data_IF_669723829852
#
_entry.id   IF_669723829852
#
_cell.length_a   1.000
_cell.length_b   1.000
_cell.length_c   1.000
_cell.angle_alpha   90.00
_cell.angle_beta   90.00
_cell.angle_gamma   90.00
#
_symmetry.space_group_name_H-M   'P 1'
#
loop_
_entity.id
_entity.type
_entity.pdbx_description
1 polymer ?
#
# COMPACT_ATOMS: atom_id res chain seq x y z
N UNK A 1 40.38 -3.36 40.58
CA UNK A 1 39.39 -2.16 40.84
C UNK A 1 37.83 -2.20 39.96
N UNK A 2 36.95 -2.35 40.69
CA UNK A 2 35.92 -2.62 40.14
C UNK A 2 34.69 -1.33 40.55
N UNK A 3 34.30 -0.51 39.75
CA UNK A 3 33.80 0.81 39.62
C UNK A 3 32.55 0.60 39.37
N UNK A 4 31.37 0.39 40.74
CA UNK A 4 30.04 0.04 40.55
C UNK A 4 29.17 1.88 40.36
N UNK A 5 28.30 1.53 39.11
CA UNK A 5 28.14 2.79 39.13
C UNK A 5 26.18 2.54 39.08
N UNK A 6 25.79 3.21 40.36
CA UNK A 6 24.48 3.03 40.78
C UNK A 6 23.60 3.67 39.77
N UNK A 7 22.00 3.43 39.53
CA UNK A 7 21.14 4.02 38.76
C UNK A 7 20.07 5.37 39.49
N UNK A 8 19.98 5.85 39.01
CA UNK A 8 19.24 7.43 39.57
C UNK A 8 17.99 7.18 38.82
N UNK A 9 17.31 6.89 40.41
CA UNK A 9 16.06 6.37 40.49
C UNK A 9 14.95 7.80 40.53
N UNK A 10 14.46 8.66 40.03
CA UNK A 10 13.93 9.82 39.80
C UNK A 10 12.47 9.54 39.99
N UNK A 11 12.33 9.72 41.36
CA UNK A 11 10.84 9.91 41.96
C UNK A 11 10.19 11.16 41.18
N UNK A 12 8.84 10.97 40.44
CA UNK A 12 7.96 11.56 40.19
C UNK A 12 6.93 11.94 41.36
N UNK A 13 6.74 12.82 41.41
CA UNK A 13 5.76 13.39 42.65
C UNK A 13 4.54 13.28 41.95
N UNK A 14 3.49 12.39 42.63
CA UNK A 14 1.67 12.24 42.49
C UNK A 14 1.07 13.52 42.58
N UNK A 15 0.71 14.54 41.74
CA UNK A 15 -0.10 15.43 41.94
C UNK A 15 -1.56 15.09 42.18
N UNK A 16 -1.99 14.99 43.25
CA UNK A 16 -3.58 14.86 43.43
C UNK A 16 -4.10 16.20 43.13
N UNK A 17 -4.72 16.28 42.31
CA UNK A 17 -5.70 17.28 41.97
C UNK A 17 -7.06 17.15 42.40
N UNK A 18 -7.60 17.28 44.03
CA UNK A 18 -9.13 17.30 44.46
C UNK A 18 -9.61 18.43 43.67
N UNK A 19 -10.35 17.98 42.40
CA UNK A 19 -11.17 19.29 41.91
C UNK A 19 -12.77 19.01 42.48
N UNK A 20 -13.27 19.65 43.03
CA UNK A 20 -14.47 20.05 43.69
C UNK A 20 -15.91 19.49 42.86
N UNK A 21 -16.76 18.97 43.00
CA UNK A 21 -17.93 19.01 42.29
C UNK A 21 -18.82 20.07 43.04
N UNK A 22 -18.88 20.91 41.58
CA UNK A 22 -19.97 22.05 41.64
C UNK A 22 -20.57 21.73 40.52
N UNK A 23 -21.83 21.65 41.21
CA UNK A 23 -23.64 21.13 40.44
C UNK A 23 -23.50 21.75 40.36
N UNK A 24 -23.74 22.99 38.49
CA UNK A 24 -24.76 23.40 38.31
C UNK A 24 -25.36 23.03 36.88
N UNK A 25 -26.47 22.70 37.57
CA UNK A 25 -28.17 21.86 37.13
C UNK A 25 -28.26 23.62 35.96
N UNK A 26 -28.00 23.13 34.54
CA UNK A 26 -28.54 23.82 33.65
C UNK A 26 -29.36 23.69 32.68
N UNK A 27 -30.68 23.26 32.84
CA UNK A 27 -31.74 23.13 32.47
C UNK A 27 -32.06 23.68 30.80
N UNK A 28 -31.05 24.11 30.22
CA UNK A 28 -31.73 24.44 28.82
C UNK A 28 -32.90 23.57 27.94
N UNK A 29 -33.59 23.93 27.80
CA UNK A 29 -34.81 23.60 26.91
C UNK A 29 -34.89 24.07 25.93
N UNK A 30 -33.97 22.92 25.07
CA UNK A 30 -34.14 23.35 23.16
C UNK A 30 -35.04 22.99 22.81
N UNK A 31 -36.20 23.58 22.78
CA UNK A 31 -36.84 23.50 21.87
C UNK A 31 -36.95 22.93 20.57
N UNK A 32 -36.79 21.93 20.28
CA UNK A 32 -36.87 21.27 18.88
C UNK A 32 -36.51 22.15 17.29
N UNK A 33 -35.13 22.38 16.53
CA UNK A 33 -35.39 22.38 15.53
C UNK A 33 -34.92 20.91 14.81
N UNK A 34 -35.76 20.37 14.05
CA UNK A 34 -35.63 18.71 13.72
C UNK A 34 -33.93 18.70 13.03
N UNK A 35 -33.26 18.65 13.21
CA UNK A 35 -31.83 18.34 12.84
C UNK A 35 -31.96 17.21 12.78
N UNK A 36 -32.11 16.56 11.47
CA UNK A 36 -32.26 14.56 10.87
C UNK A 36 -30.63 14.93 11.05
N UNK A 37 -30.59 13.77 11.66
CA UNK A 37 -29.15 13.18 11.67
C UNK A 37 -28.33 13.14 10.41
N UNK A 38 -27.49 13.83 10.23
CA UNK A 38 -26.79 13.83 8.62
C UNK A 38 -26.11 12.34 8.96
N UNK A 39 -26.47 11.35 8.90
CA UNK A 39 -25.59 9.97 8.31
C UNK A 39 -24.81 10.47 7.00
N UNK A 40 -23.56 10.53 7.31
CA UNK A 40 -22.88 10.23 5.84
C UNK A 40 -22.76 9.78 4.98
N UNK A 41 -22.86 8.63 3.65
CA UNK A 41 -23.23 7.65 2.54
C UNK A 41 -22.53 6.77 2.96
N UNK A 42 -22.11 5.51 3.55
CA UNK A 42 -21.16 4.69 3.60
C UNK A 42 -20.26 4.88 2.80
N UNK A 43 -18.73 5.04 3.44
CA UNK A 43 -17.81 4.68 1.83
C UNK A 43 -17.78 3.35 1.92
N UNK A 44 -17.94 2.66 0.55
CA UNK A 44 -17.60 1.43 0.03
C UNK A 44 -16.35 1.33 0.00
N UNK A 45 -15.80 -0.11 0.38
CA UNK A 45 -14.14 -0.07 -0.30
C UNK A 45 -14.52 -0.46 -1.77
N UNK A 46 -13.38 0.28 -2.05
CA UNK A 46 -12.43 0.12 -4.00
C UNK A 46 -11.24 -0.07 -3.86
N UNK A 47 -10.88 -0.93 -4.78
CA UNK A 47 -9.42 -1.00 -5.32
C UNK A 47 -9.35 -1.04 -6.67
N UNK A 48 -8.10 -0.03 -7.49
CA UNK A 48 -8.06 -0.30 -8.53
C UNK A 48 -6.59 -0.30 -9.27
N UNK A 49 -6.19 -0.54 -9.65
CA UNK A 49 -4.80 -0.35 -10.46
C UNK A 49 -4.75 0.85 -11.67
N UNK A 50 -3.85 1.63 -11.69
CA UNK A 50 -3.34 2.05 -12.92
C UNK A 50 -3.52 1.65 -14.19
N UNK A 51 -2.96 0.69 -14.30
CA UNK A 51 -2.53 -0.39 -15.66
C UNK A 51 -3.70 -1.30 -15.60
N UNK A 52 -4.20 -2.00 -16.30
CA UNK A 52 -5.01 -3.35 -16.07
C UNK A 52 -4.14 -4.62 -17.18
N UNK A 53 -2.93 -3.75 -17.97
CA UNK A 53 -1.65 -4.33 -18.18
C UNK A 53 -0.38 -4.28 -17.98
N UNK A 54 0.29 -4.99 -17.22
CA UNK A 54 2.28 -4.42 -16.50
C UNK A 54 2.93 -5.71 -17.17
N UNK A 55 3.81 -5.21 -18.13
CA UNK A 55 4.84 -6.20 -18.84
C UNK A 55 6.09 -5.67 -17.71
N UNK A 56 6.72 -6.94 -17.42
CA UNK A 56 8.22 -7.11 -16.56
C UNK A 56 8.67 -7.86 -17.10
N UNK A 57 10.22 -7.14 -17.16
CA UNK A 57 11.15 -8.44 -18.03
C UNK A 57 11.68 -9.22 -16.97
N UNK A 58 12.14 -10.30 -16.94
CA UNK A 58 12.63 -11.17 -16.62
C UNK A 58 14.21 -10.84 -16.07
N UNK A 59 14.89 -9.44 -15.63
CA UNK A 59 16.24 -9.17 -15.70
C UNK A 59 16.30 -8.04 -14.47
N UNK A 60 15.87 -9.34 -13.40
CA UNK A 60 15.38 -7.93 -11.83
C UNK A 60 15.40 -6.93 -12.09
N UNK A 61 14.51 -6.21 -13.11
CA UNK A 61 14.00 -4.44 -13.23
C UNK A 61 12.68 -4.81 -12.58
N UNK A 62 12.80 -3.25 -11.19
CA UNK A 62 11.31 -2.84 -10.89
C UNK A 62 10.62 -2.50 -11.92
N UNK A 63 9.41 -2.89 -11.83
CA UNK A 63 8.00 -2.19 -12.47
C UNK A 63 6.96 -1.53 -11.14
N UNK A 64 6.78 -0.24 -11.50
CA UNK A 64 5.95 0.26 -10.91
C UNK A 64 4.73 0.34 -10.63
N UNK A 65 3.02 0.20 -9.99
CA UNK A 65 1.58 -0.57 -10.70
C UNK A 65 1.64 0.74 -9.55
N UNK A 66 0.84 1.97 -9.50
CA UNK A 66 0.02 2.32 -8.88
C UNK A 66 -1.35 2.02 -8.53
N UNK A 67 -1.78 1.72 -6.88
CA UNK A 67 -2.98 1.00 -6.44
C UNK A 67 -3.67 2.14 -5.61
N UNK A 68 -4.77 2.55 -6.62
CA UNK A 68 -5.56 3.42 -5.65
C UNK A 68 -6.68 2.56 -4.93
N UNK A 69 -6.86 2.44 -3.58
CA UNK A 69 -7.94 1.86 -2.43
C UNK A 69 -8.85 3.29 -2.02
N UNK A 70 -9.76 3.22 -1.97
CA UNK A 70 -10.78 4.15 -1.29
C UNK A 70 -11.47 3.11 0.05
N UNK A 71 -10.83 3.61 0.87
CA UNK A 71 -11.28 2.11 2.32
C UNK A 71 -12.24 3.11 3.14
N UNK A 72 -13.13 2.76 4.08
CA UNK A 72 -14.12 3.52 5.18
C UNK A 72 -13.54 3.83 6.27
N UNK A 73 -11.98 3.69 6.29
CA UNK A 73 -10.86 3.68 7.23
C UNK A 73 -9.41 4.06 6.78
N UNK A 74 -8.81 4.83 7.38
CA UNK A 74 -7.32 4.86 7.02
C UNK A 74 -6.45 3.30 6.85
N UNK A 75 -7.11 2.71 7.68
CA UNK A 75 -6.04 1.26 7.45
C UNK A 75 -7.19 0.39 6.79
N UNK A 76 -5.76 -0.10 5.54
CA UNK A 76 -6.64 -1.20 4.82
C UNK A 76 -5.31 -2.50 5.01
N UNK A 77 -5.64 -3.84 4.90
CA UNK A 77 -5.29 -4.94 4.25
C UNK A 77 -4.98 -4.86 3.14
N UNK A 78 -3.61 -5.44 2.68
CA UNK A 78 -3.10 -5.63 1.51
C UNK A 78 -2.60 -7.11 0.92
N UNK A 79 -3.30 -7.91 0.28
CA UNK A 79 -2.59 -8.95 -0.35
C UNK A 79 -2.95 -9.30 -2.16
N UNK A 80 -1.55 -10.00 -2.56
CA UNK A 80 -1.44 -10.61 -3.71
C UNK A 80 -1.66 -11.66 -4.13
N UNK A 81 -2.10 -12.57 -4.95
CA UNK A 81 -2.40 -13.42 -5.23
C UNK A 81 -2.05 -13.90 -7.10
N UNK A 82 -1.98 -15.11 -7.11
CA UNK A 82 -2.06 -15.60 -8.60
C UNK A 82 -0.22 -15.08 -9.39
N UNK A 83 0.72 -14.81 -8.25
CA UNK A 83 2.04 -14.27 -9.45
C UNK A 83 2.56 -15.40 -9.77
N UNK A 84 3.83 -15.71 -10.69
CA UNK A 84 4.34 -16.71 -11.46
C UNK A 84 5.13 -17.11 -10.24
N UNK A 85 6.03 -17.65 -10.40
CA UNK A 85 7.16 -18.63 -9.51
C UNK A 85 8.44 -17.61 -10.27
N UNK A 86 8.97 -16.69 -9.30
CA UNK A 86 10.01 -16.14 -9.74
C UNK A 86 9.95 -14.58 -9.29
N UNK A 87 8.62 -14.05 -9.68
CA UNK A 87 8.08 -12.88 -9.32
C UNK A 87 8.05 -12.48 -8.04
N UNK A 88 8.73 -11.40 -7.24
CA UNK A 88 8.55 -10.91 -6.17
C UNK A 88 7.95 -9.38 -6.07
N UNK A 89 6.72 -9.15 -4.97
CA UNK A 89 6.43 -8.06 -4.83
C UNK A 89 6.52 -7.04 -3.57
N UNK A 90 6.18 -6.45 -3.59
CA UNK A 90 6.62 -5.44 -2.26
C UNK A 90 5.33 -3.92 -2.54
N UNK A 91 4.55 -3.36 -1.60
CA UNK A 91 3.49 -2.76 -1.28
C UNK A 91 4.41 -1.53 -0.74
N UNK A 92 4.12 -0.71 -1.03
CA UNK A 92 4.33 0.61 -0.03
C UNK A 92 2.90 1.57 -0.23
N UNK A 93 2.57 1.50 0.94
CA UNK A 93 1.88 2.75 1.36
C UNK A 93 1.98 3.68 1.31
N UNK A 94 1.15 4.68 0.99
CA UNK A 94 1.23 6.40 1.07
C UNK A 94 0.93 6.45 2.00
N UNK A 95 1.92 7.31 2.86
CA UNK A 95 1.61 7.99 3.89
C UNK A 95 0.49 8.62 4.59
N UNK A 96 -0.67 8.60 3.80
CA UNK A 96 -1.64 9.55 4.11
C UNK A 96 -3.22 8.84 3.98
N UNK A 97 -3.33 7.96 2.97
CA UNK A 97 -4.21 6.22 2.58
C UNK A 97 -3.75 5.14 2.39
N UNK A 98 -4.58 4.38 2.47
CA UNK A 98 -3.92 2.75 2.38
C UNK A 98 -3.86 2.47 0.46
N UNK A 99 -3.86 3.78 -0.10
CA UNK A 99 -3.23 3.60 -1.46
C UNK A 99 -1.90 3.75 -1.37
N UNK A 100 -1.33 3.15 -2.58
CA UNK A 100 0.11 2.99 -2.67
C UNK A 100 0.85 2.71 -4.17
N UNK A 101 2.35 2.15 -3.95
CA UNK A 101 2.77 1.60 -5.19
C UNK A 101 3.21 -0.07 -5.01
N UNK A 102 2.85 -0.89 -5.53
CA UNK A 102 2.69 -1.89 -5.81
C UNK A 102 4.09 -2.34 -6.79
N UNK A 103 5.48 -2.80 -6.39
CA UNK A 103 6.50 -2.77 -7.03
C UNK A 103 6.73 -4.31 -7.47
N UNK A 104 6.88 -5.00 -8.65
CA UNK A 104 6.94 -6.25 -9.44
C UNK A 104 8.76 -6.30 -9.72
N UNK A 105 8.77 -7.18 -9.40
CA UNK A 105 10.54 -7.88 -10.01
C UNK A 105 10.60 -9.18 -10.47
N UNK A 106 10.61 -9.53 -11.66
CA UNK A 106 10.74 -10.64 -11.94
C UNK A 106 12.16 -11.04 -12.38
N UNK A 107 12.60 -12.28 -11.81
CA UNK A 107 13.90 -12.80 -12.10
C UNK A 107 14.19 -13.48 -13.25
N UNK A 108 15.37 -13.90 -13.58
CA UNK A 108 15.87 -14.61 -14.90
C UNK A 108 15.14 -16.41 -14.93
N UNK A 109 14.91 -16.58 -14.02
CA UNK A 109 14.44 -17.75 -13.84
C UNK A 109 13.00 -18.00 -14.31
N UNK A 110 12.21 -16.54 -13.92
CA UNK A 110 10.90 -16.41 -14.25
C UNK A 110 9.91 -17.04 -15.91
N UNK A 111 9.28 -17.65 -15.97
CA UNK A 111 8.93 -18.35 -17.42
C UNK A 111 7.79 -16.71 -18.09
N UNK A 112 8.67 -16.49 -19.29
CA UNK A 112 7.51 -15.58 -19.80
C UNK A 112 6.09 -16.12 -20.21
N UNK A 113 5.49 -15.23 -20.27
CA UNK A 113 4.05 -15.73 -20.52
C UNK A 113 3.19 -14.84 -19.88
N UNK A 114 1.86 -14.82 -20.11
CA UNK A 114 0.83 -14.05 -19.42
C UNK A 114 0.12 -14.57 -18.32
N UNK A 115 0.06 -13.86 -17.28
CA UNK A 115 -0.79 -14.12 -16.08
C UNK A 115 -1.81 -12.94 -15.26
N UNK A 116 -2.84 -13.57 -14.41
CA UNK A 116 -3.59 -12.66 -14.24
C UNK A 116 -3.82 -12.45 -12.55
N UNK A 117 -2.75 -11.96 -11.76
CA UNK A 117 -3.05 -11.84 -10.60
C UNK A 117 -4.17 -11.01 -10.07
N UNK A 118 -4.12 -11.25 -8.62
CA UNK A 118 -5.57 -10.66 -7.99
C UNK A 118 -4.77 -9.73 -7.07
N UNK A 119 -5.47 -8.46 -6.48
CA UNK A 119 -5.12 -8.18 -5.94
C UNK A 119 -6.40 -8.38 -4.66
N UNK A 120 -6.46 -8.35 -3.56
CA UNK A 120 -7.59 -8.26 -2.51
C UNK A 120 -6.97 -7.21 -1.40
N UNK A 121 -7.89 -6.69 -0.82
CA UNK A 121 -7.74 -5.38 -0.09
C UNK A 121 -9.14 -5.76 0.83
N UNK A 122 -8.99 -5.77 2.24
CA UNK A 122 -9.65 -5.83 3.43
C UNK A 122 -9.83 -4.41 4.12
N UNK A 123 -11.12 -3.70 4.68
CA UNK A 123 -11.15 -2.91 5.72
C UNK A 123 -12.36 -2.52 6.25
N UNK A 124 -12.57 -2.90 7.65
CA UNK A 124 -13.61 -2.93 8.22
C UNK A 124 -14.41 -3.60 7.95
N UNK A 125 -14.19 -4.86 7.96
CA UNK A 125 -14.95 -6.51 6.99
C UNK A 125 -15.61 -6.09 5.95
N UNK A 126 -15.45 -5.36 5.11
CA UNK A 126 -15.25 -5.27 3.74
C UNK A 126 -13.96 -6.00 3.26
N UNK A 127 -13.92 -6.27 1.92
CA UNK A 127 -13.29 -7.00 0.73
C UNK A 127 -13.55 -6.91 -0.62
N UNK A 128 -12.76 -6.04 -1.22
CA UNK A 128 -12.88 -5.82 -2.68
C UNK A 128 -11.50 -6.32 -3.42
N UNK A 129 -11.95 -6.51 -4.55
CA UNK A 129 -10.95 -7.28 -5.28
C UNK A 129 -10.34 -6.49 -7.13
N UNK A 130 -9.08 -6.80 -7.13
CA UNK A 130 -8.89 -6.59 -8.72
C UNK A 130 -8.05 -7.22 -8.95
N UNK A 131 -7.66 -7.79 -10.79
CA UNK A 131 -7.29 -8.66 -11.55
C UNK A 131 -6.55 -7.55 -12.47
N UNK A 132 -5.39 -7.72 -12.69
CA UNK A 132 -4.72 -6.98 -14.12
C UNK A 132 -3.86 -8.27 -14.53
N UNK A 133 -3.64 -7.81 -16.29
CA UNK A 133 -2.92 -8.87 -16.59
C UNK A 133 -1.55 -8.73 -16.86
N UNK A 134 -0.70 -9.75 -16.19
CA UNK A 134 0.86 -9.53 -15.91
C UNK A 134 1.51 -10.26 -16.96
N UNK A 135 2.11 -9.58 -17.96
CA UNK A 135 2.98 -10.14 -18.57
C UNK A 135 4.36 -10.31 -18.47
N UNK A 136 5.02 -11.22 -18.36
CA UNK A 136 6.64 -11.69 -18.35
C UNK A 136 6.97 -11.90 -19.69
N UNK A 137 7.90 -10.56 -20.16
CA UNK A 137 8.22 -10.71 -21.52
C UNK A 137 9.43 -11.78 -21.71
N UNK A 138 9.79 -12.25 -22.97
CA UNK A 138 11.03 -13.62 -23.49
C UNK A 138 12.33 -12.80 -23.28
N UNK A 139 13.19 -13.23 -22.75
CA UNK A 139 14.32 -12.41 -22.92
C UNK A 139 14.88 -12.30 -24.26
N UNK A 140 15.37 -11.24 -24.65
CA UNK A 140 16.01 -11.34 -26.15
C UNK A 140 16.38 -12.06 -26.36
N UNK A 141 16.57 -12.30 -28.02
CA UNK A 141 17.20 -13.72 -28.49
C UNK A 141 18.64 -13.39 -28.37
N UNK A 142 19.19 -14.21 -28.37
CA UNK A 142 20.71 -14.34 -28.66
C UNK A 142 21.45 -13.80 -30.30
N UNK A 143 21.58 -12.46 -30.72
CA UNK A 143 21.30 -12.43 -32.11
C UNK A 143 20.73 -10.88 -32.24
N UNK A 144 19.98 -10.51 -32.19
CA UNK A 144 18.91 -9.15 -32.26
C UNK A 144 20.08 -8.21 -31.74
N UNK A 145 20.79 -8.15 -30.65
CA UNK A 145 21.84 -6.99 -30.46
C UNK A 145 22.95 -6.70 -31.88
N UNK A 146 23.42 -8.02 -32.77
CA UNK A 146 24.47 -7.60 -33.44
C UNK A 146 23.64 -6.77 -34.86
N UNK A 147 22.22 -6.45 -34.98
CA UNK A 147 22.24 -5.70 -35.89
C UNK A 147 21.93 -3.96 -36.04
N UNK A 148 22.08 -3.97 -34.66
CA UNK A 148 22.48 -2.22 -34.45
C UNK A 148 24.00 -1.77 -34.81
N UNK A 149 24.83 -2.61 -34.68
CA UNK A 149 26.24 -2.41 -35.07
C UNK A 149 26.87 -2.34 -36.24
N UNK A 150 25.66 -3.01 -37.25
CA UNK A 150 25.88 -2.93 -38.31
C UNK A 150 25.78 -1.70 -39.26
N UNK A 151 24.91 -0.88 -38.46
CA UNK A 151 24.40 0.23 -39.54
C UNK A 151 25.03 1.87 -39.45
N UNK A 152 26.01 1.73 -38.38
CA UNK A 152 26.92 2.47 -38.44
C UNK A 152 28.24 2.24 -39.41
N UNK A 153 28.08 2.43 -40.67
CA UNK A 153 29.42 2.44 -41.61
C UNK A 153 30.58 3.34 -40.53
N UNK A 154 31.51 3.38 -40.55
CA UNK A 154 32.27 4.45 -39.67
C UNK A 154 32.77 5.41 -40.37
N UNK A 155 32.53 6.76 -40.07
CA UNK A 155 33.04 8.24 -40.68
C UNK A 155 34.52 8.21 -40.29
N UNK A 156 35.78 7.44 -41.21
CA UNK A 156 37.02 7.92 -41.24
C UNK A 156 36.93 9.48 -41.93
#
# INVERSE_FOLDING_TARGET
MVRSSRPWITRLPLLRSRIGLASATFVLAVTGCGGGAFTPPPINLSVSVNNTTVVVPPNGTAVNVAVTIVAPTETATFTISGLPAGVSESYKESESNPSGLLTLVANSSTVPGTYMPQITVGSSGQTASVIFTLVISAPPKPGDAKSLRDHFPGTE
#
